data_IF_370909748789
#
_entry.id   IF_370909748789
#
_cell.length_a   1.000
_cell.length_b   1.000
_cell.length_c   1.000
_cell.angle_alpha   90.00
_cell.angle_beta   90.00
_cell.angle_gamma   90.00
#
_symmetry.space_group_name_H-M   'P 1'
#
loop_
_entity.id
_entity.type
_entity.pdbx_description
1 polymer ?
#
# COMPACT_ATOMS: atom_id res chain seq x y z
N UNK A 1 -2.73 -22.67 9.49
CA UNK A 1 -2.77 -21.46 9.25
C UNK A 1 -3.86 -20.56 9.91
N UNK A 2 -2.82 -18.88 10.32
CA UNK A 2 -3.94 -18.73 11.35
C UNK A 2 -5.18 -18.04 11.03
N UNK A 3 -6.52 -17.82 11.94
CA UNK A 3 -7.22 -16.98 11.43
C UNK A 3 -7.94 -15.87 12.71
N UNK A 4 -8.21 -14.90 12.47
CA UNK A 4 -9.18 -13.45 13.56
C UNK A 4 -10.17 -13.09 13.25
N UNK A 5 -11.03 -13.21 14.35
CA UNK A 5 -11.93 -12.51 14.13
C UNK A 5 -12.13 -11.22 13.98
N UNK A 6 -12.80 -10.56 13.07
CA UNK A 6 -12.80 -9.26 12.58
C UNK A 6 -13.25 -8.40 13.50
N UNK A 7 -14.79 -8.98 14.48
CA UNK A 7 -15.16 -8.39 15.27
C UNK A 7 -14.70 -8.17 16.65
N UNK A 8 -13.77 -9.08 17.51
CA UNK A 8 -13.06 -9.47 18.78
C UNK A 8 -11.37 -9.25 18.42
N UNK A 9 -10.97 -9.81 17.34
CA UNK A 9 -9.57 -9.88 17.06
C UNK A 9 -9.32 -10.66 17.56
N UNK A 10 -9.53 -11.79 18.16
CA UNK A 10 -9.10 -13.03 18.71
C UNK A 10 -8.14 -14.11 17.82
N UNK A 11 -7.13 -14.50 17.80
CA UNK A 11 -6.37 -15.24 16.81
C UNK A 11 -7.05 -16.68 17.45
N UNK A 12 -6.98 -17.72 16.31
CA UNK A 12 -7.63 -19.03 16.11
C UNK A 12 -6.45 -19.42 15.28
N UNK A 13 -6.29 -20.90 15.44
CA UNK A 13 -5.14 -21.85 15.28
C UNK A 13 -6.47 -22.42 13.80
N UNK A 14 -7.68 -22.94 13.91
CA UNK A 14 -8.36 -23.25 13.00
C UNK A 14 -9.74 -21.94 12.66
N UNK A 15 -10.64 -22.18 11.56
CA UNK A 15 -11.58 -21.01 11.71
C UNK A 15 -12.43 -21.80 12.25
N UNK A 16 -13.02 -20.87 13.02
CA UNK A 16 -14.21 -21.20 13.77
C UNK A 16 -15.29 -21.06 13.15
N UNK A 17 -16.50 -21.37 13.76
CA UNK A 17 -18.33 -21.29 13.26
C UNK A 17 -17.96 -19.94 13.62
N UNK A 18 -18.10 -19.94 15.18
CA UNK A 18 -18.51 -19.03 15.88
C UNK A 18 -17.44 -18.37 16.99
N UNK A 19 -16.41 -16.79 16.63
CA UNK A 19 -15.97 -16.71 17.75
C UNK A 19 -16.37 -16.32 19.13
N UNK A 20 -15.63 -16.38 20.30
CA UNK A 20 -16.22 -16.49 21.78
C UNK A 20 -17.43 -15.06 22.08
N UNK A 21 -17.36 -13.64 21.01
CA UNK A 21 -17.84 -12.89 20.94
C UNK A 21 -19.31 -12.87 20.42
N UNK A 22 -19.88 -13.96 19.69
CA UNK A 22 -20.82 -14.15 19.06
C UNK A 22 -21.17 -14.24 17.06
N UNK A 23 -19.77 -13.43 16.66
CA UNK A 23 -19.58 -13.49 15.32
C UNK A 23 -19.25 -14.31 14.89
N UNK A 24 -20.04 -14.62 13.83
CA UNK A 24 -19.03 -15.84 12.57
C UNK A 24 -18.28 -14.99 11.25
N UNK A 25 -17.85 -13.88 11.64
CA UNK A 25 -16.84 -13.29 10.63
C UNK A 25 -15.36 -13.20 11.34
N UNK A 26 -15.14 -14.07 10.55
CA UNK A 26 -13.30 -14.78 10.29
C UNK A 26 -12.35 -14.88 9.58
N UNK A 27 -11.31 -13.75 9.38
CA UNK A 27 -10.71 -13.41 8.39
C UNK A 27 -9.20 -14.20 8.30
N UNK A 28 -8.80 -14.90 7.49
CA UNK A 28 -7.25 -15.39 7.65
C UNK A 28 -6.47 -14.31 8.49
N UNK A 29 -5.82 -14.63 9.53
CA UNK A 29 -4.65 -14.22 9.99
C UNK A 29 -3.59 -13.89 9.38
N UNK A 30 -3.11 -14.59 8.31
CA UNK A 30 -1.59 -14.52 7.84
C UNK A 30 -2.30 -14.23 6.43
N UNK A 31 -1.54 -13.27 5.83
CA UNK A 31 -1.62 -13.28 4.61
C UNK A 31 -2.00 -11.63 3.71
N UNK A 32 -2.90 -10.66 4.03
CA UNK A 32 -3.03 -9.44 3.88
C UNK A 32 -2.49 -8.66 4.79
N UNK A 33 -2.06 -7.70 4.47
CA UNK A 33 -1.35 -6.67 5.29
C UNK A 33 -2.35 -5.28 5.74
N UNK A 34 -3.42 -6.32 6.04
CA UNK A 34 -4.29 -5.33 6.37
C UNK A 34 -5.03 -4.42 5.39
N UNK A 35 -4.77 -4.54 4.06
CA UNK A 35 -5.07 -3.62 3.21
C UNK A 35 -6.60 -3.77 3.02
N UNK A 36 -7.03 -4.63 3.31
CA UNK A 36 -9.04 -4.52 2.49
C UNK A 36 -9.45 -4.58 3.95
N UNK A 37 -8.87 -4.37 5.04
CA UNK A 37 -9.29 -4.06 6.25
C UNK A 37 -9.98 -2.85 6.42
N UNK A 38 -11.84 -2.99 7.03
CA UNK A 38 -12.18 -1.37 7.48
C UNK A 38 -11.81 -0.80 7.96
N UNK A 39 -10.70 -1.09 8.54
CA UNK A 39 -9.61 0.08 9.54
C UNK A 39 -9.02 0.78 8.88
N UNK A 40 -8.25 -0.01 7.64
CA UNK A 40 -7.74 0.49 6.74
C UNK A 40 -8.03 1.36 5.47
N UNK A 41 -9.61 0.75 5.38
CA UNK A 41 -9.79 2.01 4.23
C UNK A 41 -10.43 3.24 4.93
N UNK A 42 -11.28 2.91 6.10
CA UNK A 42 -11.30 4.18 6.81
C UNK A 42 -10.25 5.44 6.97
N UNK A 43 -8.94 4.95 7.28
CA UNK A 43 -8.15 5.68 7.56
C UNK A 43 -7.11 6.26 6.61
N UNK A 44 -7.34 5.28 4.94
CA UNK A 44 -7.46 6.09 3.40
C UNK A 44 -8.37 7.05 3.16
N UNK A 45 -9.32 7.11 3.79
CA UNK A 45 -10.66 7.99 3.28
C UNK A 45 -10.22 8.97 4.23
N UNK A 46 -9.72 8.87 5.59
CA UNK A 46 -9.39 10.04 6.26
C UNK A 46 -8.08 10.90 6.04
N UNK A 47 -7.12 10.37 4.92
CA UNK A 47 -5.68 10.52 5.07
C UNK A 47 -5.62 10.82 3.62
N UNK A 48 -5.86 11.64 2.77
CA UNK A 48 -5.27 11.67 1.60
C UNK A 48 -3.89 11.89 0.61
N UNK A 49 -3.07 11.64 1.76
CA UNK A 49 -1.88 11.15 1.85
C UNK A 49 -1.70 9.40 1.87
N UNK A 50 -2.41 8.58 2.59
CA UNK A 50 -2.61 7.75 2.80
C UNK A 50 -3.42 6.62 1.69
N UNK A 51 -3.97 7.82 0.97
CA UNK A 51 -4.52 7.14 -0.17
C UNK A 51 -3.72 7.24 -1.70
N UNK A 52 -2.48 7.85 -1.65
CA UNK A 52 -1.58 8.01 -2.70
C UNK A 52 -0.84 6.73 -3.00
N UNK A 53 -1.65 5.82 -3.81
CA UNK A 53 -0.74 4.31 -4.41
C UNK A 53 0.09 5.27 -5.35
N UNK A 54 1.07 6.17 -5.06
CA UNK A 54 2.14 6.24 -6.12
C UNK A 54 3.21 5.02 -6.03
N UNK A 55 3.31 4.58 -7.04
CA UNK A 55 4.36 3.16 -6.70
C UNK A 55 5.81 3.90 -6.77
N UNK A 56 6.49 5.04 -7.17
CA UNK A 56 7.47 5.75 -6.24
C UNK A 56 7.38 6.33 -4.88
N UNK A 57 6.00 6.24 -3.98
CA UNK A 57 6.31 6.02 -3.04
C UNK A 57 6.46 5.07 -1.95
N UNK A 58 5.98 3.64 -2.02
CA UNK A 58 5.75 2.40 -1.31
C UNK A 58 7.06 1.65 -1.88
N UNK A 59 8.08 1.75 -2.95
CA UNK A 59 8.93 0.87 -3.71
C UNK A 59 10.26 1.92 -4.09
N UNK A 60 11.41 1.93 -2.72
CA UNK A 60 12.29 2.45 -2.69
C UNK A 60 13.31 2.57 -4.48
N UNK A 61 13.39 1.02 -5.03
CA UNK A 61 13.98 0.84 -5.97
C UNK A 61 12.84 1.81 -7.50
N UNK A 62 11.83 1.69 -7.11
CA UNK A 62 10.73 2.20 -8.34
C UNK A 62 11.27 4.25 -8.05
N UNK A 63 11.18 4.82 -6.52
CA UNK A 63 11.58 5.56 -6.57
C UNK A 63 12.83 6.38 -7.63
N UNK A 64 13.89 5.56 -6.89
CA UNK A 64 14.92 5.82 -7.50
C UNK A 64 15.73 5.83 -8.50
N UNK A 65 14.74 4.70 -9.75
CA UNK A 65 14.74 5.31 -11.21
C UNK A 65 13.59 5.84 -11.92
N UNK A 66 12.88 6.28 -11.06
CA UNK A 66 11.70 7.86 -11.37
C UNK A 66 12.26 8.40 -11.74
N UNK A 67 13.52 9.26 -10.31
CA UNK A 67 14.19 10.24 -9.81
C UNK A 67 15.43 10.46 -11.03
N UNK A 68 15.84 8.91 -11.41
CA UNK A 68 16.84 8.94 -12.50
C UNK A 68 16.68 9.17 -14.16
N UNK A 69 15.67 9.18 -14.41
CA UNK A 69 14.74 9.20 -15.52
C UNK A 69 14.13 10.76 -15.76
N UNK A 70 13.93 11.35 -15.08
CA UNK A 70 13.20 12.68 -14.46
C UNK A 70 15.07 13.76 -14.75
N UNK A 71 15.91 13.44 -14.17
CA UNK A 71 16.96 13.71 -14.30
C UNK A 71 17.70 13.98 -15.42
N UNK A 72 17.73 12.54 -16.35
CA UNK A 72 17.60 12.15 -17.54
C UNK A 72 17.60 13.32 -18.66
N UNK A 73 15.64 13.38 -18.43
CA UNK A 73 14.85 14.21 -19.43
C UNK A 73 15.56 15.55 -19.40
N UNK A 74 15.32 16.05 -17.56
CA UNK A 74 15.93 17.69 -17.86
C UNK A 74 17.47 17.71 -18.33
N UNK A 75 18.62 16.98 -18.27
CA UNK A 75 19.59 16.89 -18.91
C UNK A 75 19.49 16.91 -20.43
N UNK A 76 18.39 16.34 -21.18
CA UNK A 76 18.55 16.31 -22.30
C UNK A 76 18.11 17.38 -22.85
N UNK A 77 17.17 17.98 -21.88
CA UNK A 77 15.90 18.88 -22.67
C UNK A 77 17.34 20.57 -22.58
N UNK A 78 17.73 20.19 -21.62
CA UNK A 78 19.09 21.27 -21.42
C UNK A 78 19.83 21.44 -22.54
N UNK A 79 20.59 19.73 -22.86
CA UNK A 79 21.67 19.62 -24.18
C UNK A 79 20.59 20.39 -25.30
N UNK A 80 19.71 19.84 -25.11
CA UNK A 80 19.00 20.38 -26.68
C UNK A 80 18.73 21.96 -26.84
N UNK A 81 18.28 22.73 -25.81
CA UNK A 81 18.41 23.98 -25.83
C UNK A 81 19.38 24.19 -26.28
N UNK A 82 20.96 24.29 -25.51
CA UNK A 82 22.21 24.40 -25.87
C UNK A 82 22.77 24.69 -27.40
N UNK A 83 22.28 23.59 -27.53
CA UNK A 83 22.68 22.92 -29.32
C UNK A 83 21.30 23.82 -30.28
N UNK A 84 20.40 24.60 -29.47
CA UNK A 84 19.55 25.27 -30.43
C UNK A 84 19.96 26.69 -30.42
N UNK A 85 20.60 27.21 -29.42
CA UNK A 85 21.38 28.49 -29.20
C UNK A 85 22.76 28.65 -29.66
N UNK A 86 23.73 27.47 -30.21
CA UNK A 86 24.92 27.47 -30.43
C UNK A 86 24.69 27.22 -31.75
#
# INVERSE_FOLDING_TARGET
>A
MKWRCADCGRVHDDPPERCACGSADVEPAAGDDGRFSPLAVRRRLLSPADADRSLTREEPYVALLFRAVVALAVVALLVAAVALFV
#
